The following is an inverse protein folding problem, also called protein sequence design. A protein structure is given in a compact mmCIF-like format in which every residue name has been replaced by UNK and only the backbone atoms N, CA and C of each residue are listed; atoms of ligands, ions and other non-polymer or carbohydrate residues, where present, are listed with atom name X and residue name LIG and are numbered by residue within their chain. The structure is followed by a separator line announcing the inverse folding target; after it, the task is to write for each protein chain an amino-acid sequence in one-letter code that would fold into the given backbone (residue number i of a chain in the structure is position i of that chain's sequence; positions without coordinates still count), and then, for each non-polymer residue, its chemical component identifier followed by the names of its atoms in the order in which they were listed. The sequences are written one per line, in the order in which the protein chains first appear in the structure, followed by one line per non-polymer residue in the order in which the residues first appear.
data_IF_264122574346
#
_entry.id   IF_264122574346
#
_cell.length_a   1.000
_cell.length_b   1.000
_cell.length_c   1.000
_cell.angle_alpha   90.00
_cell.angle_beta   90.00
_cell.angle_gamma   90.00
#
_symmetry.space_group_name_H-M   'P 1'
#
loop_
_entity.id
_entity.type
_entity.pdbx_description
1 polymer ?
#
# COMPACT_ATOMS: atom_id res chain seq x y z
N UNK A 1 20.50 -29.24 -1.54
CA UNK A 1 19.79 -28.28 -2.96
C UNK A 1 19.65 -27.05 -2.38
N UNK A 2 20.29 -26.35 -3.66
CA UNK A 2 20.20 -24.59 -3.53
C UNK A 2 19.17 -23.97 -3.54
N UNK A 3 18.10 -23.52 -3.17
CA UNK A 3 17.47 -23.14 -3.17
C UNK A 3 17.76 -21.59 -3.90
N UNK A 4 16.84 -21.10 -3.97
CA UNK A 4 16.44 -20.10 -5.07
C UNK A 4 16.63 -18.83 -4.29
N UNK A 5 17.74 -18.24 -3.63
CA UNK A 5 18.21 -17.38 -3.07
C UNK A 5 18.54 -16.01 -4.12
N UNK A 6 17.47 -15.81 -5.65
CA UNK A 6 18.12 -14.58 -6.08
C UNK A 6 16.49 -13.86 -6.51
N UNK A 7 16.83 -12.76 -7.09
CA UNK A 7 16.13 -11.92 -7.40
C UNK A 7 15.72 -12.53 -8.55
N UNK A 8 14.04 -12.40 -8.43
CA UNK A 8 13.47 -12.90 -9.67
C UNK A 8 12.84 -11.78 -10.93
N UNK A 9 12.98 -12.19 -11.98
CA UNK A 9 12.18 -10.67 -12.91
C UNK A 9 10.58 -10.89 -12.81
N UNK A 10 9.94 -12.14 -12.19
CA UNK A 10 8.27 -12.07 -12.18
C UNK A 10 8.34 -13.12 -10.94
N UNK A 11 7.05 -12.63 -10.07
CA UNK A 11 6.68 -14.05 -9.04
C UNK A 11 5.34 -14.29 -8.89
N UNK A 12 5.05 -14.43 -10.50
CA UNK A 12 3.91 -14.49 -10.97
C UNK A 12 2.92 -16.14 -10.66
N UNK A 13 4.15 -16.64 -10.31
CA UNK A 13 3.79 -18.31 -9.82
C UNK A 13 3.40 -18.26 -8.08
N UNK A 14 3.06 -16.93 -7.69
CA UNK A 14 2.84 -17.28 -6.28
C UNK A 14 1.19 -16.83 -6.62
N UNK A 15 0.82 -16.45 -7.86
CA UNK A 15 -0.62 -15.74 -7.78
C UNK A 15 -1.46 -17.28 -8.22
N UNK A 16 -2.82 -16.84 -8.33
CA UNK A 16 -3.93 -17.50 -8.96
C UNK A 16 -4.60 -16.49 -10.48
N UNK A 17 -4.67 -16.47 -11.59
CA UNK A 17 -4.72 -16.03 -12.00
C UNK A 17 -6.19 -16.47 -12.51
N UNK A 18 -7.26 -15.30 -11.93
CA UNK A 18 -8.98 -15.44 -11.99
C UNK A 18 -9.59 -14.64 -12.85
N UNK A 19 -8.95 -13.79 -14.01
CA UNK A 19 -9.20 -13.06 -14.69
C UNK A 19 -10.22 -13.45 -15.61
N UNK A 20 -10.09 -14.67 -15.81
CA UNK A 20 -10.99 -15.75 -16.68
C UNK A 20 -12.32 -15.98 -16.53
N UNK A 21 -12.11 -16.13 -15.23
CA UNK A 21 -13.08 -17.12 -14.19
C UNK A 21 -14.99 -16.07 -14.70
N UNK A 22 -16.05 -16.36 -15.02
CA UNK A 22 -17.00 -16.33 -14.97
C UNK A 22 -17.42 -15.92 -13.33
N UNK A 23 -18.00 -14.53 -12.86
CA UNK A 23 -18.77 -14.59 -11.73
C UNK A 23 -19.71 -15.25 -11.53
N UNK A 24 -19.92 -16.27 -10.04
CA UNK A 24 -21.26 -16.70 -10.04
C UNK A 24 -21.83 -14.80 -9.39
N UNK A 25 -22.84 -14.88 -10.04
CA UNK A 25 -23.98 -13.65 -9.75
C UNK A 25 -24.34 -13.75 -8.30
N UNK A 26 -23.42 -14.45 -7.58
CA UNK A 26 -24.17 -14.87 -6.04
C UNK A 26 -23.39 -13.00 -5.24
N UNK A 27 -24.61 -12.94 -4.42
CA UNK A 27 -24.82 -11.61 -3.81
C UNK A 27 -23.94 -10.69 -3.06
N UNK A 28 -22.77 -11.03 -3.43
CA UNK A 28 -21.40 -10.81 -2.62
C UNK A 28 -21.52 -9.07 -3.15
N UNK A 29 -21.82 -8.32 -2.11
CA UNK A 29 -21.27 -6.78 -2.36
C UNK A 29 -20.11 -6.61 -1.45
N UNK A 30 -19.22 -5.35 -1.94
CA UNK A 30 -18.62 -4.51 -1.44
C UNK A 30 -19.37 -4.03 0.12
N UNK A 31 -18.98 -3.55 1.18
CA UNK A 31 -19.51 -3.16 2.01
C UNK A 31 -19.17 -1.08 2.16
N UNK A 32 -17.72 -1.24 1.30
CA UNK A 32 -16.94 0.38 1.65
C UNK A 32 -15.72 -0.22 0.52
N UNK A 33 -15.46 1.16 -0.30
CA UNK A 33 -14.14 1.78 -0.83
C UNK A 33 -13.17 2.72 -0.10
N UNK A 34 -12.11 1.93 0.41
CA UNK A 34 -11.04 2.70 1.44
C UNK A 34 -10.45 3.61 0.51
N UNK A 35 -10.06 5.00 0.45
CA UNK A 35 -9.12 5.48 -0.49
C UNK A 35 -7.70 6.29 0.73
N UNK A 36 -6.84 5.22 0.67
CA UNK A 36 -6.09 6.34 1.44
C UNK A 36 -5.22 7.38 0.65
N UNK A 37 -5.69 8.90 0.67
CA UNK A 37 -5.90 9.74 0.01
C UNK A 37 -4.35 10.46 0.66
N UNK A 38 -3.19 11.41 -0.62
CA UNK A 38 -2.17 11.95 -0.28
C UNK A 38 -2.54 13.38 -1.27
N UNK A 39 -3.40 13.01 -2.23
CA UNK A 39 -3.69 13.69 -3.59
C UNK A 39 -4.76 14.27 -3.61
N UNK A 40 -5.04 15.41 -3.99
CA UNK A 40 -6.35 16.20 -4.62
C UNK A 40 -7.03 15.40 -5.37
N UNK A 41 -6.51 14.70 -6.25
CA UNK A 41 -7.40 14.39 -7.53
C UNK A 41 -8.44 12.88 -7.10
N UNK A 42 -9.52 12.78 -6.83
CA UNK A 42 -9.97 11.85 -6.71
C UNK A 42 -11.51 11.44 -7.54
N UNK A 43 -11.86 12.33 -7.93
CA UNK A 43 -12.99 12.63 -9.06
C UNK A 43 -13.48 11.14 -9.84
N UNK A 44 -12.09 10.16 -9.81
CA UNK A 44 -12.75 9.32 -10.72
C UNK A 44 -13.28 7.52 -9.61
N UNK A 45 -12.76 7.81 -8.58
CA UNK A 45 -13.30 6.96 -7.53
C UNK A 45 -14.25 7.66 -7.23
N UNK A 46 -14.73 8.91 -6.62
CA UNK A 46 -15.94 9.23 -6.48
C UNK A 46 -17.53 8.56 -7.13
N UNK A 47 -16.80 9.40 -8.63
CA UNK A 47 -17.81 8.95 -9.63
C UNK A 47 -17.64 7.20 -9.77
N UNK A 48 -17.42 6.30 -9.54
CA UNK A 48 -16.92 4.93 -9.35
C UNK A 48 -17.83 4.42 -8.44
N UNK A 49 -17.63 5.28 -7.26
CA UNK A 49 -18.16 4.87 -5.89
C UNK A 49 -20.13 5.01 -5.82
N UNK A 50 -20.27 6.07 -6.76
CA UNK A 50 -21.83 6.21 -6.83
C UNK A 50 -22.52 5.33 -8.14
N UNK A 51 -21.71 4.96 -9.05
CA UNK A 51 -22.01 4.15 -10.24
C UNK A 51 -22.22 2.76 -9.24
N UNK A 52 -21.56 2.30 -8.62
CA UNK A 52 -21.46 0.96 -7.83
C UNK A 52 -22.53 0.78 -6.29
N UNK A 53 -23.04 2.26 -6.20
CA UNK A 53 -23.89 2.54 -4.89
C UNK A 53 -22.78 1.90 -3.84
N UNK A 54 -21.76 1.88 -3.56
CA UNK A 54 -20.33 1.58 -2.56
C UNK A 54 -20.22 2.75 -2.05
N UNK A 55 -20.42 2.97 -0.62
CA UNK A 55 -19.47 4.38 -0.21
C UNK A 55 -18.15 4.41 0.32
N UNK A 56 -17.81 5.80 -0.06
CA UNK A 56 -16.12 5.84 -0.06
C UNK A 56 -15.60 5.80 2.26
N UNK A 57 -15.01 5.63 2.48
CA UNK A 57 -14.19 5.87 3.19
C UNK A 57 -12.86 6.50 3.04
N UNK A 58 -12.79 7.42 2.75
CA UNK A 58 -11.42 8.71 2.49
C UNK A 58 -10.50 9.15 3.45
N UNK A 59 -9.50 8.52 3.76
CA UNK A 59 -8.11 8.83 4.72
C UNK A 59 -7.36 10.08 4.04
N UNK A 60 -7.77 11.17 4.32
CA UNK A 60 -6.80 12.05 3.71
C UNK A 60 -6.05 12.66 4.64
N UNK A 61 -4.56 13.16 4.27
CA UNK A 61 -3.26 14.15 4.46
C UNK A 61 -2.89 14.70 3.39
N UNK A 62 -1.72 15.63 3.79
CA UNK A 62 -0.54 16.25 2.74
C UNK A 62 -1.77 17.02 1.61
N UNK A 63 -1.91 16.77 1.02
CA UNK A 63 -2.32 17.76 -0.66
C UNK A 63 -4.14 17.31 -0.58
N UNK A 64 -4.40 15.87 0.15
CA UNK A 64 -6.04 15.73 0.16
C UNK A 64 -6.28 16.30 1.05
N UNK A 65 -7.28 17.17 1.54
CA UNK A 65 -8.43 17.91 2.42
C UNK A 65 -9.33 17.50 2.11
N UNK A 66 -9.52 16.85 3.66
CA UNK A 66 -11.30 16.46 4.11
C UNK A 66 -12.17 17.41 3.63
N UNK A 67 -12.23 18.60 3.51
CA UNK A 67 -12.99 19.52 3.14
C UNK A 67 -13.33 19.46 2.21
N UNK A 68 -12.13 19.84 0.90
CA UNK A 68 -12.63 19.79 -0.43
C UNK A 68 -12.69 18.53 -1.21
N UNK A 69 -12.45 17.24 -0.38
CA UNK A 69 -13.07 15.84 -0.73
C UNK A 69 -14.44 15.94 -0.79
N UNK A 70 -14.63 15.89 0.52
CA UNK A 70 -16.60 16.28 0.87
C UNK A 70 -17.35 17.33 -0.03
N UNK A 71 -16.87 18.34 -0.21
CA UNK A 71 -17.82 19.45 -1.41
C UNK A 71 -17.54 18.48 -2.75
N UNK A 72 -16.32 17.81 -3.18
CA UNK A 72 -16.98 16.94 -4.58
C UNK A 72 -17.41 16.07 -3.90
N UNK A 73 -17.50 15.39 -3.17
CA UNK A 73 -18.41 13.96 -3.31
C UNK A 73 -20.33 14.65 -2.91
N UNK A 74 -20.45 15.72 -2.16
CA UNK A 74 -21.79 16.63 -2.28
C UNK A 74 -22.51 16.94 -3.90
N UNK A 75 -21.35 17.46 -4.51
CA UNK A 75 -21.45 17.49 -5.95
C UNK A 75 -21.35 16.42 -7.02
N UNK A 76 -21.31 15.39 -6.67
CA UNK A 76 -21.53 14.00 -6.93
C UNK A 76 -22.90 13.48 -6.72
N UNK A 77 -23.98 12.94 -7.67
CA UNK A 77 -25.14 13.05 -7.39
C UNK A 77 -24.78 10.89 -7.27
N UNK A 78 -25.52 10.59 -6.43
CA UNK A 78 -25.51 9.29 -5.65
C UNK A 78 -24.07 8.63 -5.09
N UNK A 79 -22.92 9.48 -4.73
CA UNK A 79 -21.81 9.80 -4.04
C UNK A 79 -22.14 9.67 -2.77
N UNK A 80 -21.47 8.67 -1.97
CA UNK A 80 -21.44 9.07 -0.07
C UNK A 80 -20.47 8.87 0.19
N UNK A 81 -19.80 9.14 0.79
CA UNK A 81 -18.42 9.25 1.89
C UNK A 81 -18.58 9.58 3.29
N UNK A 82 -17.39 8.77 3.80
CA UNK A 82 -16.92 9.06 5.04
C UNK A 82 -15.55 9.77 4.49
N UNK A 83 -15.18 11.13 4.88
CA UNK A 83 -14.00 11.76 4.39
C UNK A 83 -13.40 12.31 6.24
N UNK A 84 -12.28 11.69 6.48
CA UNK A 84 -11.34 11.40 7.42
C UNK A 84 -9.99 12.38 7.21
N UNK A 85 -9.56 13.35 7.99
CA UNK A 85 -8.50 14.00 8.26
C UNK A 85 -7.45 13.14 9.15
N UNK A 86 -6.22 12.37 9.04
CA UNK A 86 -5.22 11.59 8.91
C UNK A 86 -4.30 12.52 9.99
N UNK A 87 -4.07 12.76 11.21
CA UNK A 87 -3.26 13.97 11.59
C UNK A 87 -1.52 13.18 11.36
N UNK A 88 -0.58 14.17 11.18
CA UNK A 88 0.15 13.44 10.55
C UNK A 88 1.54 12.12 11.89
N UNK A 89 0.94 12.68 13.21
CA UNK A 89 1.12 12.27 13.84
C UNK A 89 0.68 10.89 15.36
N UNK A 90 -0.39 10.38 13.67
CA UNK A 90 -1.84 9.29 14.40
C UNK A 90 -0.94 8.51 14.67
N UNK A 91 -1.47 7.71 15.73
CA UNK A 91 -1.27 6.65 16.30
C UNK A 91 -2.39 5.82 16.12
N UNK A 92 -2.60 4.40 15.73
CA UNK A 92 -3.42 3.56 15.76
C UNK A 92 -3.86 3.15 17.14
N UNK A 93 -5.23 3.54 17.95
CA UNK A 93 -5.17 2.64 19.49
C UNK A 93 -3.56 2.72 20.05
N UNK A 94 -3.00 3.70 20.21
CA UNK A 94 -2.06 3.82 21.24
C UNK A 94 -0.58 2.72 20.60
N UNK A 95 -1.47 1.73 19.74
CA UNK A 95 -0.18 0.76 18.88
C UNK A 95 0.88 1.01 18.48
N UNK A 96 2.07 0.99 19.02
CA UNK A 96 3.77 1.32 18.03
C UNK A 96 3.79 -0.30 17.70
N UNK A 97 3.75 -0.33 16.34
CA UNK A 97 4.74 -1.35 15.85
C UNK A 97 6.35 -1.51 16.14
N UNK A 98 6.56 -2.73 16.52
CA UNK A 98 7.95 -3.28 16.26
C UNK A 98 9.06 -2.34 15.08
N UNK A 99 8.14 -3.35 14.00
CA UNK A 99 8.12 -2.59 12.82
C UNK A 99 8.77 -1.12 12.37
N UNK A 100 8.19 -0.26 12.92
CA UNK A 100 8.78 1.18 12.86
C UNK A 100 9.32 1.66 14.15
N UNK A 101 10.82 0.26 14.34
CA UNK A 101 11.15 1.05 15.37
C UNK A 101 12.23 1.75 14.52
N UNK A 102 13.20 2.16 15.53
CA UNK A 102 14.64 3.68 14.64
C UNK A 102 15.40 2.72 13.84
N UNK A 103 15.99 1.69 14.07
CA UNK A 103 16.59 0.90 13.02
C UNK A 103 16.10 0.68 11.67
N UNK A 104 14.68 0.46 11.64
CA UNK A 104 14.15 0.00 10.36
C UNK A 104 13.76 1.56 9.78
N UNK A 105 13.65 2.43 10.41
CA UNK A 105 12.91 3.81 9.96
C UNK A 105 14.54 4.15 9.66
N UNK A 106 15.67 4.30 10.18
CA UNK A 106 17.18 4.74 9.48
C UNK A 106 17.16 3.92 8.41
N UNK A 107 17.16 2.77 8.33
CA UNK A 107 17.57 1.55 7.31
C UNK A 107 16.78 2.17 6.11
N UNK A 108 15.57 2.64 6.04
CA UNK A 108 14.43 2.96 5.58
C UNK A 108 14.62 4.78 4.68
N UNK A 109 15.84 4.95 4.57
CA UNK A 109 16.41 6.65 5.23
C UNK A 109 15.47 7.74 5.28
N UNK A 110 14.81 7.52 6.19
CA UNK A 110 14.59 8.06 7.46
C UNK A 110 12.54 8.61 6.65
N UNK A 111 11.89 7.55 5.85
CA UNK A 111 11.18 7.63 5.23
C UNK A 111 10.12 8.26 5.92
N UNK A 112 9.16 8.79 4.81
CA UNK A 112 7.48 9.20 5.95
C UNK A 112 7.08 8.89 4.63
N UNK A 113 6.07 7.85 5.23
CA UNK A 113 4.64 7.82 4.60
C UNK A 113 3.38 7.95 5.66
N UNK A 114 2.20 7.82 5.11
CA UNK A 114 0.75 7.89 6.00
C UNK A 114 0.19 6.41 5.34
N UNK A 115 0.99 5.56 4.56
CA UNK A 115 -0.26 5.15 3.74
C UNK A 115 -0.54 3.53 4.73
N UNK A 116 0.92 2.70 5.28
CA UNK A 116 0.09 1.84 5.98
C UNK A 116 -0.99 1.79 7.11
N UNK A 117 -0.74 3.36 7.88
CA UNK A 117 -1.31 3.81 9.19
C UNK A 117 -2.97 3.78 8.06
N UNK A 118 -2.93 4.52 7.23
CA UNK A 118 -4.44 4.52 6.32
C UNK A 118 -4.88 3.14 6.26
N UNK A 119 -4.43 2.27 5.93
CA UNK A 119 -4.94 1.31 5.53
C UNK A 119 -5.14 0.06 6.81
N UNK A 120 -4.21 0.35 7.85
CA UNK A 120 -4.69 -0.08 8.56
C UNK A 120 -5.71 0.50 9.62
N UNK A 121 -6.09 1.69 9.60
CA UNK A 121 -7.19 2.40 9.77
C UNK A 121 -8.56 2.05 9.51
N UNK A 122 -8.61 1.56 7.86
CA UNK A 122 -9.36 1.00 7.00
C UNK A 122 -9.58 -0.18 7.57
N UNK A 123 -8.57 -1.04 8.07
CA UNK A 123 -8.92 -2.61 9.03
C UNK A 123 -9.67 -2.56 9.90
N UNK A 124 -9.47 -1.26 10.83
CA UNK A 124 -9.92 -1.35 12.05
C UNK A 124 -11.40 -0.94 12.30
N UNK A 125 -11.60 0.39 10.96
CA UNK A 125 -13.48 0.91 10.88
C UNK A 125 -13.63 -0.01 10.11
N UNK A 126 -13.19 -0.99 9.30
CA UNK A 126 -14.63 -2.01 9.08
C UNK A 126 -14.88 -3.05 10.07
N UNK A 127 -13.89 -3.60 10.99
CA UNK A 127 -14.17 -4.48 12.32
C UNK A 127 -15.42 -3.46 12.95
N UNK A 128 -14.97 -2.17 13.13
CA UNK A 128 -15.83 -1.64 14.08
C UNK A 128 -17.39 -1.63 13.86
N UNK A 129 -17.33 -1.40 11.73
CA UNK A 129 -18.62 -1.50 11.51
C UNK A 129 -19.24 -2.64 10.86
N UNK A 130 -18.54 -3.36 11.40
CA UNK A 130 -18.88 -5.19 11.21
C UNK A 130 -19.38 -5.30 9.75
N UNK A 131 -18.81 -4.40 8.90
CA UNK A 131 -18.07 -4.46 7.47
C UNK A 131 -17.49 -6.03 6.64
N UNK A 132 -18.09 -6.31 5.62
CA UNK A 132 -17.32 -8.23 5.55
C UNK A 132 -16.44 -7.96 4.85
N UNK A 133 -16.78 -7.34 3.60
CA UNK A 133 -15.58 -6.88 2.86
C UNK A 133 -15.41 -5.47 2.18
N UNK A 134 -13.99 -4.92 2.35
CA UNK A 134 -14.16 -3.37 1.80
C UNK A 134 -12.62 -4.22 0.60
N UNK A 135 -12.54 -2.58 -0.43
CA UNK A 135 -11.98 -2.50 -1.23
C UNK A 135 -11.20 -1.28 -1.22
N UNK A 136 -9.76 -1.74 -0.26
CA UNK A 136 -8.53 -0.44 -1.07
C UNK A 136 -8.03 -0.12 -2.38
N UNK A 137 -8.09 1.25 -2.75
CA UNK A 137 -7.72 1.83 -3.75
C UNK A 137 -7.03 3.18 -3.72
N UNK A 138 -5.83 3.06 -4.68
CA UNK A 138 -4.91 4.61 -4.42
C UNK A 138 -5.28 5.31 -4.60
N UNK A 139 -5.48 7.00 -4.53
CA UNK A 139 -5.65 7.87 -4.81
C UNK A 139 -4.91 8.23 -6.40
N UNK A 140 -4.58 7.55 -7.16
CA UNK A 140 -3.88 7.50 -8.04
C UNK A 140 -4.25 6.43 -9.52
N UNK A 141 -4.89 5.99 -9.24
CA UNK A 141 -5.51 4.81 -9.22
C UNK A 141 -6.89 4.73 -10.37
N UNK A 142 -6.81 4.59 -11.96
CA UNK A 142 -7.86 4.24 -12.86
C UNK A 142 -8.44 3.26 -13.73
N UNK A 143 -8.74 3.62 -14.28
CA UNK A 143 -9.91 2.06 -14.97
C UNK A 143 -10.29 1.28 -14.34
N UNK A 144 -10.72 1.23 -13.26
CA UNK A 144 -11.40 0.29 -12.40
C UNK A 144 -13.04 0.01 -13.71
N UNK A 145 -13.02 -1.38 -13.83
CA UNK A 145 -14.17 -1.43 -14.41
C UNK A 145 -15.36 -2.25 -13.28
N UNK A 146 -16.64 -1.71 -13.31
CA UNK A 146 -17.71 -2.49 -12.23
C UNK A 146 -17.91 -3.73 -12.50
N UNK A 147 -17.62 -4.48 -13.67
CA UNK A 147 -17.54 -6.09 -13.71
C UNK A 147 -16.27 -6.83 -13.00
N UNK A 148 -14.70 -6.09 -12.92
CA UNK A 148 -13.63 -6.82 -12.15
C UNK A 148 -14.12 -6.55 -10.88
N UNK A 149 -14.36 -5.30 -10.45
CA UNK A 149 -14.77 -5.29 -9.04
C UNK A 149 -16.06 -5.78 -8.24
N UNK A 150 -17.01 -6.45 -9.00
CA UNK A 150 -17.96 -7.61 -8.87
C UNK A 150 -16.81 -9.02 -8.79
N UNK A 151 -16.27 -9.20 -9.57
CA UNK A 151 -15.23 -10.67 -9.22
C UNK A 151 -14.68 -10.57 -8.67
N UNK A 152 -13.63 -9.49 -8.01
CA UNK A 152 -12.95 -9.12 -7.16
C UNK A 152 -13.55 -9.77 -5.53
N UNK A 153 -14.70 -9.03 -5.53
CA UNK A 153 -16.05 -9.07 -4.41
C UNK A 153 -16.08 -10.65 -4.14
N UNK A 154 -17.36 -11.28 -5.15
CA UNK A 154 -17.14 -12.83 -5.76
C UNK A 154 -15.85 -13.68 -4.89
N UNK A 155 -14.50 -12.99 -5.42
CA UNK A 155 -13.37 -13.79 -5.30
C UNK A 155 -12.89 -13.64 -3.64
N UNK A 156 -13.38 -12.85 -2.96
CA UNK A 156 -13.46 -12.41 -1.31
C UNK A 156 -14.02 -13.32 -0.63
N UNK A 157 -15.39 -14.09 -1.49
CA UNK A 157 -16.67 -15.23 -0.48
C UNK A 157 -14.97 -16.44 -0.15
N UNK A 158 -14.25 -17.10 -1.31
CA UNK A 158 -13.27 -17.89 -1.21
C UNK A 158 -11.85 -17.81 -0.39
N UNK A 159 -11.42 -16.08 -0.73
CA UNK A 159 -10.19 -16.12 -0.59
C UNK A 159 -10.60 -14.96 0.47
N UNK A 160 -9.23 -14.73 1.54
CA UNK A 160 -8.94 -13.45 2.25
C UNK A 160 -8.72 -12.22 1.68
N UNK A 161 -7.95 -12.19 0.71
CA UNK A 161 -8.02 -11.30 -0.30
C UNK A 161 -7.76 -11.15 -1.93
N UNK A 162 -7.75 -10.28 -2.28
CA UNK A 162 -7.57 -10.57 -3.90
C UNK A 162 -7.45 -9.26 -4.04
N UNK A 163 -6.55 -9.05 -5.49
CA UNK A 163 -6.24 -7.99 -6.31
C UNK A 163 -5.75 -8.01 -7.16
N UNK A 164 -5.68 -6.59 -7.88
CA UNK A 164 -5.54 -6.47 -9.63
C UNK A 164 -3.95 -6.15 -9.51
N UNK A 165 -3.43 -6.33 -10.68
CA UNK A 165 -2.12 -5.60 -10.99
C UNK A 165 -2.10 -4.59 -11.57
N UNK A 166 -1.42 -3.92 -11.45
CA UNK A 166 -1.28 -1.89 -12.05
C UNK A 166 -0.13 -2.33 -13.27
N UNK A 167 -0.65 -2.42 -14.40
CA UNK A 167 0.55 -2.74 -15.84
C UNK A 167 1.08 -1.09 -16.37
N UNK A 168 0.17 -0.57 -16.86
CA UNK A 168 0.06 1.18 -17.25
C UNK A 168 0.41 1.85 -16.10
N UNK A 169 2.12 2.10 -16.39
CA UNK A 169 2.89 2.73 -15.11
C UNK A 169 2.78 1.87 -14.02
N UNK A 170 3.75 0.96 -13.94
CA UNK A 170 4.05 -0.23 -12.90
C UNK A 170 4.08 0.68 -11.75
N UNK A 171 3.08 -0.02 -10.71
CA UNK A 171 3.53 -0.10 -9.54
C UNK A 171 4.61 -0.56 -8.62
N UNK A 172 5.82 -0.29 -9.10
CA UNK A 172 6.98 -0.88 -9.06
C UNK A 172 7.98 0.17 -8.21
N UNK A 173 9.21 -0.24 -7.09
CA UNK A 173 10.12 0.67 -7.40
C UNK A 173 11.05 1.33 -7.81
N UNK A 174 11.37 2.75 -7.83
CA UNK A 174 12.08 3.15 -8.67
C UNK A 174 13.29 2.41 -9.24
N UNK A 175 14.10 1.20 -8.36
CA UNK A 175 15.15 0.49 -9.20
C UNK A 175 14.41 -0.31 -10.11
N UNK A 176 13.14 -0.95 -9.67
CA UNK A 176 12.46 -0.93 -10.89
C UNK A 176 11.97 -0.83 -12.19
N UNK A 177 12.04 0.29 -12.07
CA UNK A 177 12.02 1.33 -13.17
C UNK A 177 13.27 1.08 -14.10
N UNK A 178 14.30 1.61 -13.23
CA UNK A 178 15.77 1.80 -13.83
C UNK A 178 16.10 0.44 -14.70
N UNK A 179 15.68 -0.97 -14.15
CA UNK A 179 15.76 -2.27 -14.61
C UNK A 179 14.79 -2.42 -16.12
N UNK A 180 13.72 -2.01 -16.07
CA UNK A 180 13.27 -1.83 -17.34
C UNK A 180 13.78 -0.66 -18.33
N UNK A 181 14.17 0.55 -18.36
CA UNK A 181 15.28 1.48 -18.71
C UNK A 181 16.09 0.69 -19.36
N UNK A 182 16.87 -0.37 -18.59
CA UNK A 182 17.76 -0.81 -19.11
C UNK A 182 18.11 -1.55 -20.13
N UNK A 183 16.44 -2.12 -20.48
CA UNK A 183 16.37 -3.27 -21.07
C UNK A 183 16.09 -4.55 -20.03
N UNK A 184 16.20 -4.52 -18.98
CA UNK A 184 16.19 -5.94 -18.39
C UNK A 184 14.89 -6.30 -17.96
N UNK A 185 14.64 -7.55 -17.56
CA UNK A 185 13.07 -7.96 -17.47
C UNK A 185 12.36 -7.64 -16.03
N UNK A 186 11.86 -7.00 -16.03
CA UNK A 186 10.77 -6.74 -14.57
C UNK A 186 9.45 -7.01 -14.48
N UNK A 187 8.66 -7.84 -14.54
CA UNK A 187 7.27 -7.70 -14.68
C UNK A 187 6.35 -7.16 -13.55
N UNK A 188 5.33 -6.95 -13.42
CA UNK A 188 4.66 -6.62 -12.03
C UNK A 188 3.87 -7.53 -11.25
N UNK A 189 3.94 -7.52 -10.26
CA UNK A 189 3.30 -8.40 -8.88
C UNK A 189 2.03 -7.54 -8.87
N UNK A 190 0.96 -8.30 -8.00
CA UNK A 190 -0.42 -7.39 -7.66
C UNK A 190 -0.15 -6.75 -6.51
N UNK A 191 -0.47 -5.28 -5.98
CA UNK A 191 -0.58 -4.87 -4.97
C UNK A 191 -1.29 -4.48 -4.14
N UNK A 192 -0.83 -3.70 -2.90
CA UNK A 192 -2.28 -2.61 -2.25
C UNK A 192 -2.99 -1.72 -3.16
N UNK A 193 -2.63 -1.41 -4.80
CA UNK A 193 -2.94 -0.23 -5.14
C UNK A 193 -4.31 -0.33 -5.66
N UNK A 194 -5.18 -2.00 -5.48
CA UNK A 194 -6.79 -2.48 -5.58
C UNK A 194 -6.52 -3.19 -4.91
N UNK A 195 -6.81 -3.81 -3.65
CA UNK A 195 -7.08 -5.09 -2.63
C UNK A 195 -8.03 -5.29 -1.75
N UNK A 196 -8.86 -5.95 -2.48
CA UNK A 196 -10.41 -6.77 -1.39
C UNK A 196 -9.76 -7.54 -0.28
N UNK A 197 -10.20 -7.11 0.66
CA UNK A 197 -9.87 -7.41 1.76
C UNK A 197 -11.43 -8.31 2.48
N UNK A 198 -11.40 -9.65 2.77
CA UNK A 198 -12.60 -9.98 3.64
C UNK A 198 -12.02 -10.03 5.13
N UNK A 199 -12.97 -9.07 5.74
CA UNK A 199 -12.72 -8.59 7.22
C UNK A 199 -13.35 -9.53 8.24
N UNK A 200 -14.09 -10.40 7.82
CA UNK A 200 -14.82 -11.22 8.97
C UNK A 200 -13.63 -12.34 8.89
N UNK A 201 -12.27 -12.83 8.55
CA UNK A 201 -11.58 -13.68 8.94
C UNK A 201 -10.75 -13.80 9.88
N UNK A 202 -10.81 -14.67 10.65
CA UNK A 202 -10.19 -14.42 12.52
C UNK A 202 -8.75 -13.87 12.08
N UNK A 203 -8.00 -14.26 11.08
CA UNK A 203 -6.45 -14.25 11.61
C UNK A 203 -5.88 -13.33 10.16
N UNK A 204 -6.58 -12.10 10.51
CA UNK A 204 -6.11 -10.59 9.37
C UNK A 204 -4.65 -9.89 9.82
N UNK A 205 -4.06 -9.85 8.71
CA UNK A 205 -2.70 -9.23 9.26
C UNK A 205 -3.06 -8.05 9.18
N UNK A 206 -1.52 -7.15 9.17
CA UNK A 206 -1.89 -5.71 9.18
C UNK A 206 -0.71 -5.17 8.51
N UNK A 207 -0.87 -3.76 7.97
CA UNK A 207 0.67 -3.37 6.86
C UNK A 207 1.48 -2.59 8.06
N UNK A 208 2.79 -2.82 7.90
CA UNK A 208 3.93 -2.72 8.91
C UNK A 208 4.04 -1.02 7.85
N UNK A 209 4.71 -0.53 8.28
CA UNK A 209 5.33 0.72 8.38
C UNK A 209 6.72 0.52 7.71
N UNK A 210 6.67 0.14 6.13
CA UNK A 210 7.90 0.05 5.30
C UNK A 210 7.18 0.38 4.02
N UNK A 211 8.31 0.48 3.03
CA UNK A 211 7.72 0.67 1.04
C UNK A 211 7.42 -1.26 1.14
N UNK A 212 6.33 -1.58 0.32
CA UNK A 212 5.77 -2.68 -0.28
C UNK A 212 4.99 -3.31 1.35
N UNK A 213 4.91 -2.84 1.97
CA UNK A 213 3.79 -2.88 2.98
C UNK A 213 2.63 -4.17 2.89
N UNK A 214 1.72 -3.70 1.55
CA UNK A 214 0.88 -4.91 1.12
C UNK A 214 1.42 -6.73 1.07
N UNK A 215 2.34 -6.50 0.51
CA UNK A 215 3.62 -7.78 0.43
C UNK A 215 3.58 -8.54 1.53
N UNK A 216 3.35 -7.69 3.09
CA UNK A 216 3.90 -8.56 3.99
C UNK A 216 2.54 -8.70 4.54
N UNK A 217 1.53 -7.78 4.57
CA UNK A 217 0.17 -8.08 4.47
C UNK A 217 -0.83 -9.52 3.95
N UNK A 218 -0.57 -9.73 2.63
CA UNK A 218 -0.90 -10.82 2.03
C UNK A 218 0.43 -11.94 2.02
N UNK A 219 1.49 -11.72 3.15
CA UNK A 219 2.40 -12.46 2.32
C UNK A 219 1.82 -14.49 2.90
N UNK A 220 1.22 -14.45 3.80
CA UNK A 220 0.50 -15.46 3.65
C UNK A 220 -0.22 -16.41 2.13
N UNK A 221 -1.05 -15.79 1.67
CA UNK A 221 -1.24 -15.87 0.94
C UNK A 221 -0.67 -16.58 -0.18
N UNK A 222 0.38 -15.33 -0.66
CA UNK A 222 1.60 -15.47 -2.32
C UNK A 222 2.29 -16.80 -1.59
N UNK A 223 2.88 -17.44 -0.18
CA UNK A 223 3.18 -18.41 0.38
C UNK A 223 2.89 -19.39 0.27
N UNK A 224 1.00 -19.68 -0.18
CA UNK A 224 0.74 -20.55 -0.32
C UNK A 224 -0.01 -20.99 -1.29
N UNK A 225 0.34 -20.07 -2.79
CA UNK A 225 -0.01 -19.50 -3.65
C UNK A 225 -1.30 -19.80 -4.07
N UNK A 226 -2.14 -18.46 -3.27
CA UNK A 226 -3.34 -18.87 -3.33
C UNK A 226 -3.94 -17.38 -3.31
N UNK A 227 -3.09 -16.32 -3.79
CA UNK A 227 -3.64 -15.12 -3.83
C UNK A 227 -4.19 -14.78 -5.70
N UNK A 228 -5.31 -14.59 -5.31
CA UNK A 228 -6.44 -14.17 -6.73
C UNK A 228 -5.87 -12.74 -7.08
N UNK A 229 -5.27 -12.86 -8.43
CA UNK A 229 -5.22 -12.10 -9.57
C UNK A 229 -6.48 -11.68 -10.45
N UNK A 230 -7.38 -10.70 -10.11
CA UNK A 230 -8.59 -10.82 -10.70
C UNK A 230 -8.97 -9.92 -12.08
N UNK A 231 -7.76 -9.19 -12.13
CA UNK A 231 -7.67 -8.17 -12.97
C UNK A 231 -6.19 -7.37 -13.32
N UNK A 232 -6.53 -6.29 -14.34
CA UNK A 232 -5.33 -5.10 -14.23
C UNK A 232 -6.19 -3.49 -14.20
N UNK A 233 -5.29 -2.91 -13.80
CA UNK A 233 -6.23 -1.46 -13.50
C UNK A 233 -4.62 -0.40 -14.17
N UNK A 234 -4.42 0.95 -13.85
CA UNK A 234 -4.07 1.80 -14.42
C UNK A 234 -3.65 2.62 -13.29
N UNK A 235 -2.53 3.20 -13.07
CA UNK A 235 -2.25 4.52 -12.33
C UNK A 235 -1.75 5.42 -13.36
N UNK A 236 -1.75 6.82 -12.46
CA UNK A 236 -1.43 8.10 -13.01
C UNK A 236 -0.08 7.71 -13.40
N UNK A 237 0.37 8.97 -14.64
CA UNK A 237 2.03 8.80 -14.39
C UNK A 237 2.65 9.62 -13.57
N UNK A 238 3.58 9.18 -13.53
CA UNK A 238 4.96 9.63 -13.07
C UNK A 238 5.87 9.96 -13.19
N UNK A 239 6.61 11.05 -12.82
CA UNK A 239 8.49 10.54 -13.06
C UNK A 239 9.18 10.00 -11.94
N UNK A 240 9.47 8.74 -11.99
CA UNK A 240 9.86 7.76 -11.37
C UNK A 240 11.73 8.46 -10.68
N UNK A 241 11.91 9.20 -11.32
CA UNK A 241 13.66 9.65 -11.22
C UNK A 241 13.17 11.15 -10.27
N UNK A 242 12.39 11.92 -10.53
CA UNK A 242 12.09 13.02 -10.11
C UNK A 242 13.13 13.90 -8.85
N UNK A 243 12.43 12.43 -8.12
CA UNK A 243 13.42 12.09 -6.66
C UNK A 243 14.73 11.03 -6.86
N UNK A 244 15.73 11.13 -6.43
CA UNK A 244 17.04 10.42 -6.29
C UNK A 244 16.52 9.66 -5.05
N UNK A 245 16.58 10.23 -3.97
CA UNK A 245 16.12 10.17 -2.29
C UNK A 245 14.90 8.81 -2.47
N UNK A 246 13.98 8.78 -3.24
CA UNK A 246 13.00 7.86 -3.40
C UNK A 246 13.92 6.20 -3.40
N UNK A 247 14.47 6.13 -4.36
CA UNK A 247 15.32 4.53 -4.27
C UNK A 247 15.98 4.30 -3.00
N UNK A 248 16.53 5.04 -2.62
CA UNK A 248 17.36 4.91 -0.81
C UNK A 248 16.02 4.61 -0.07
N UNK A 249 14.73 5.30 -0.18
CA UNK A 249 13.54 4.84 0.65
C UNK A 249 12.71 4.31 0.71
N UNK A 250 12.86 3.21 -0.44
CA UNK A 250 11.95 2.12 -0.92
C UNK A 250 12.99 1.27 -0.86
N UNK A 251 14.22 1.03 -0.49
CA UNK A 251 15.19 -0.34 -1.32
C UNK A 251 15.01 -1.08 0.43
N UNK A 252 14.97 -0.90 1.31
CA UNK A 252 14.86 -1.36 2.46
C UNK A 252 13.33 -2.63 2.55
N UNK A 253 12.26 -2.15 2.20
CA UNK A 253 11.35 -2.69 1.98
C UNK A 253 11.47 -3.58 0.65
N UNK A 254 11.48 -3.10 -0.86
CA UNK A 254 12.63 -3.82 -2.00
C UNK A 254 12.84 -5.50 -1.32
N UNK A 255 14.17 -5.00 -0.42
CA UNK A 255 15.14 -6.12 0.15
C UNK A 255 14.19 -7.17 0.77
N UNK A 256 13.96 -6.63 1.42
CA UNK A 256 12.68 -7.37 2.55
C UNK A 256 11.73 -8.36 1.80
N UNK A 257 10.51 -7.81 1.03
CA UNK A 257 9.44 -7.99 0.33
C UNK A 257 10.31 -8.87 -0.78
N UNK A 258 10.83 -8.43 -1.72
CA UNK A 258 11.44 -9.12 -2.61
C UNK A 258 12.70 -10.76 -2.26
N UNK A 259 13.02 -10.68 -1.36
CA UNK A 259 14.25 -11.39 -0.54
C UNK A 259 13.18 -12.79 0.05
N UNK A 260 12.18 -12.16 0.59
CA UNK A 260 10.53 -13.18 1.21
C UNK A 260 10.20 -13.97 -0.34
N UNK A 261 9.75 -13.01 -0.83
CA UNK A 261 9.31 -13.53 -2.14
C UNK A 261 9.89 -14.45 -2.78
N UNK A 262 10.73 -14.24 -3.06
CA UNK A 262 12.20 -15.23 -3.59
C UNK A 262 12.15 -16.67 -2.95
N UNK A 263 12.21 -16.46 -1.75
CA UNK A 263 12.28 -17.40 -0.62
C UNK A 263 10.95 -18.16 -1.37
N UNK A 264 9.70 -17.89 -0.87
CA UNK A 264 8.50 -18.31 -1.38
C UNK A 264 8.64 -19.38 -2.97
N UNK A 265 9.34 -18.58 -3.79
CA UNK A 265 9.01 -19.04 -5.10
C UNK A 265 10.03 -20.10 -5.52
N UNK A 266 11.39 -20.15 -4.50
CA UNK A 266 12.12 -21.14 -4.64
C UNK A 266 11.77 -22.20 -3.57
N UNK A 267 10.56 -22.50 -2.65
CA UNK A 267 10.48 -23.35 -1.97
C UNK A 267 9.21 -23.89 -2.31
N UNK A 268 8.83 -24.32 -3.54
CA UNK A 268 7.51 -25.08 -3.85
C UNK A 268 6.81 -26.34 -2.34
N UNK A 269 6.02 -26.15 -2.28
CA UNK A 269 5.65 -27.60 -1.32
C UNK A 269 6.30 -27.06 0.55
N UNK A 270 7.13 -26.04 0.76
CA UNK A 270 7.32 -25.62 2.09
C UNK A 270 5.52 -24.74 2.84
N UNK A 271 5.27 -24.78 3.28
CA UNK A 271 4.37 -23.99 4.48
C UNK A 271 4.91 -22.85 4.81
N UNK A 272 4.01 -21.52 5.57
CA UNK A 272 4.57 -20.32 5.21
C UNK A 272 5.55 -20.29 7.02
N UNK A 273 5.43 -21.67 7.92
CA UNK A 273 6.49 -21.77 9.09
C UNK A 273 8.01 -22.20 8.46
N UNK A 274 8.19 -22.99 7.62
CA UNK A 274 9.07 -23.53 7.41
C UNK A 274 9.93 -22.04 6.28
N UNK A 275 9.30 -21.45 5.85
CA UNK A 275 9.84 -20.41 5.19
C UNK A 275 10.52 -19.38 5.67
N UNK A 276 9.44 -19.04 6.96
CA UNK A 276 9.98 -17.94 7.83
C UNK A 276 10.60 -18.17 8.96
N UNK A 277 10.99 -19.52 8.91
CA UNK A 277 12.25 -20.44 9.34
C UNK A 277 13.43 -20.19 8.60
N UNK A 278 13.54 -20.13 7.55
CA UNK A 278 14.17 -19.86 6.64
C UNK A 278 14.63 -18.32 6.68
N UNK A 279 13.58 -17.55 6.37
CA UNK A 279 13.74 -16.28 6.50
C UNK A 279 14.44 -15.73 7.98
N UNK A 280 14.29 -16.38 8.81
CA UNK A 280 14.71 -15.84 10.44
C UNK A 280 16.80 -16.45 10.23
N UNK A 281 16.96 -16.38 9.49
CA UNK A 281 18.30 -17.17 9.32
C UNK A 281 19.02 -15.75 8.55
N UNK A 282 19.99 -15.16 9.05
CA UNK A 282 20.84 -14.82 8.74
C UNK A 282 21.35 -15.25 7.31
N UNK A 283 21.64 -16.23 6.64
CA UNK A 283 22.37 -17.04 5.43
C UNK A 283 21.29 -16.64 4.19
N UNK A 284 20.29 -16.87 4.47
CA UNK A 284 19.28 -16.34 3.15
C UNK A 284 19.44 -14.75 3.04
N UNK A 285 19.70 -14.03 4.45
CA UNK A 285 19.82 -12.40 3.68
C UNK A 285 20.99 -12.36 3.49
N UNK A 286 21.87 -12.14 3.58
CA UNK A 286 23.48 -12.64 3.33
C UNK A 286 23.31 -12.72 1.86
N UNK A 287 23.20 -14.07 1.10
CA UNK A 287 22.76 -14.82 -0.33
C UNK A 287 22.21 -13.42 -0.68
N UNK A 288 20.89 -13.55 -0.49
CA UNK A 288 20.05 -12.39 -1.25
C UNK A 288 20.69 -11.00 -1.33
N UNK A 289 21.52 -9.86 -0.39
CA UNK A 289 22.18 -9.27 -0.52
C UNK A 289 22.82 -8.79 -1.31
N UNK A 290 24.12 -9.86 -1.31
CA UNK A 290 24.86 -10.13 -2.47
C UNK A 290 24.06 -10.32 -4.00
N UNK A 291 23.37 -10.57 -4.30
CA UNK A 291 22.09 -10.88 -5.52
C UNK A 291 21.84 -9.58 -5.62
N UNK A 292 21.40 -8.85 -4.71
CA UNK A 292 20.73 -7.90 -4.80
C UNK A 292 21.50 -6.68 -5.19
N UNK A 293 22.96 -6.63 -4.70
CA UNK A 293 24.03 -5.88 -4.75
C UNK A 293 24.35 -6.02 -6.34
N UNK A 294 24.19 -7.25 -6.70
CA UNK A 294 24.61 -7.70 -8.40
C UNK A 294 23.98 -7.06 -9.53
N UNK A 295 22.45 -7.24 -8.83
CA UNK A 295 21.37 -6.60 -9.46
C UNK A 295 21.79 -5.54 -9.78
N UNK A 296 21.94 -4.41 -9.04
CA UNK A 296 21.88 -2.95 -8.71
C UNK A 296 22.82 -2.61 -9.99
N UNK A 297 24.53 -3.52 -9.99
CA UNK A 297 25.64 -3.14 -10.30
C UNK A 297 25.02 -3.67 -12.26
N UNK A 298 24.42 -4.28 -12.52
CA UNK A 298 24.38 -4.64 -13.37
C UNK A 298 23.19 -3.78 -13.92
N UNK A 299 22.43 -3.49 -13.80
CA UNK A 299 21.43 -2.16 -14.57
C UNK A 299 22.14 -1.08 -14.69
N UNK A 300 22.96 -0.80 -13.24
CA UNK A 300 23.94 0.79 -13.83
C UNK A 300 24.80 0.50 -15.00
N UNK A 301 25.38 -0.69 -15.37
CA UNK A 301 26.31 -1.23 -16.05
C UNK A 301 25.47 -1.02 -17.82
N UNK A 302 24.20 -1.91 -17.65
CA UNK A 302 23.58 -1.73 -18.71
C UNK A 302 23.10 -0.36 -19.21
N UNK A 303 22.60 0.62 -18.19
CA UNK A 303 22.69 1.79 -18.47
C UNK A 303 24.04 2.56 -18.64
N UNK A 304 24.99 1.95 -18.66
CA UNK A 304 26.46 2.85 -18.95
C UNK A 304 26.36 2.60 -20.24
N UNK A 305 25.80 1.82 -20.68
CA UNK A 305 26.42 0.93 -22.44
C UNK A 305 25.37 2.02 -23.15
N UNK A 306 23.90 2.10 -22.62
CA UNK A 306 22.98 2.24 -23.49
C UNK A 306 23.24 3.95 -23.77
N UNK A 307 24.06 4.58 -22.69
CA UNK A 307 24.42 6.03 -22.74
C UNK A 307 25.61 6.24 -24.14
N UNK A 308 26.48 5.45 -24.64
CA UNK A 308 27.59 5.47 -25.42
C UNK A 308 26.95 5.08 -26.68
N UNK A 309 25.85 4.59 -27.08
CA UNK A 309 25.26 3.55 -28.10
C UNK A 309 24.41 5.21 -28.65
N UNK A 310 23.37 5.59 -27.84
CA UNK A 310 22.75 7.11 -28.33
C UNK A 310 23.65 8.02 -28.39
N UNK A 311 24.32 8.08 -29.70
CA UNK A 311 25.26 9.71 -30.53
C UNK A 311 24.65 10.94 -29.82
N UNK A 312 22.90 10.93 -29.86
CA UNK A 312 22.86 12.30 -29.18
C UNK A 312 21.94 11.59 -28.09
N UNK A 313 22.95 12.91 -27.31
CA UNK A 313 22.03 13.11 -25.72
C UNK A 313 21.87 11.69 -24.97
N UNK A 314 23.05 11.26 -24.21
CA UNK A 314 22.59 10.95 -22.55
C UNK A 314 21.44 11.22 -22.45
N UNK A 315 20.32 10.58 -22.32
CA UNK A 315 18.99 11.10 -22.10
C UNK A 315 18.96 11.13 -20.31
N UNK A 316 18.29 12.80 -20.16
CA UNK A 316 18.55 13.14 -18.94
C UNK A 316 17.80 12.02 -17.72
N UNK A 317 16.93 11.49 -18.79
CA UNK A 317 16.04 10.18 -17.73
C UNK A 317 16.90 9.14 -17.52
N UNK A 318 18.37 8.74 -18.30
CA UNK A 318 18.91 8.08 -17.90
C UNK A 318 19.81 8.28 -16.92
N UNK A 319 20.36 9.56 -16.91
CA UNK A 319 21.89 9.96 -15.83
C UNK A 319 20.43 10.16 -14.58
N UNK A 320 19.49 10.97 -14.71
CA UNK A 320 18.32 10.86 -13.07
C UNK A 320 18.27 8.99 -12.71
N UNK A 321 18.01 8.19 -12.85
CA UNK A 321 17.83 6.80 -13.66
C UNK A 321 19.61 6.02 -12.66
N UNK A 322 20.44 6.34 -13.06
CA UNK A 322 21.51 6.05 -12.56
C UNK A 322 21.96 6.70 -11.22
N UNK A 323 21.95 7.85 -11.28
CA UNK A 323 21.88 8.76 -9.35
C UNK A 323 20.89 7.96 -8.59
N UNK A 324 19.63 7.83 -9.09
CA UNK A 324 18.53 6.90 -8.12
C UNK A 324 19.18 5.57 -8.11
N UNK A 325 19.81 4.90 -8.90
CA UNK A 325 20.17 3.64 -8.71
C UNK A 325 21.72 3.70 -7.74
N UNK A 326 22.51 4.69 -7.98
CA UNK A 326 23.06 5.00 -6.54
C UNK A 326 23.26 5.51 -5.52
N UNK A 327 22.10 6.09 -5.12
CA UNK A 327 21.35 6.49 -4.08
C UNK A 327 20.61 4.77 -3.59
N UNK A 328 20.10 4.09 -4.26
CA UNK A 328 19.71 2.72 -3.45
C UNK A 328 20.73 1.83 -3.26
N UNK A 329 21.97 1.78 -3.86
CA UNK A 329 23.28 1.10 -3.80
C UNK A 329 23.86 1.14 -2.62
N UNK A 330 24.12 2.63 -2.75
CA UNK A 330 24.44 3.54 -1.26
C UNK A 330 23.69 2.98 -0.05
N UNK A 331 22.22 2.90 0.15
CA UNK A 331 21.44 2.22 1.31
C UNK A 331 21.83 1.35 1.26
N UNK A 332 22.10 0.54 0.65
CA UNK A 332 22.30 -1.20 0.52
C UNK A 332 23.31 -1.58 1.28
N UNK A 333 24.34 -1.01 1.76
CA UNK A 333 25.47 -1.20 2.12
C UNK A 333 25.80 -0.73 3.50
N UNK A 334 24.15 -0.32 4.11
CA UNK A 334 24.13 -0.02 5.45
C UNK A 334 22.93 -1.12 5.64
N UNK A 335 22.61 -2.17 5.24
CA UNK A 335 22.01 -3.70 5.57
C UNK A 335 22.80 -4.72 5.68
N UNK A 336 22.33 -5.26 7.22
CA UNK A 336 23.23 -6.39 7.01
C UNK A 336 21.69 -7.94 7.25
N UNK A 337 22.52 -8.70 7.32
CA UNK A 337 21.85 -10.10 7.51
C UNK A 337 20.53 -10.04 8.68
N UNK A 338 21.30 -9.55 9.50
CA UNK A 338 21.09 -9.53 11.26
C UNK A 338 19.62 -8.32 11.23
N UNK A 339 19.86 -7.30 10.84
CA UNK A 339 18.42 -6.55 10.41
C UNK A 339 17.34 -7.07 9.90
N UNK A 340 17.63 -7.48 8.75
CA UNK A 340 15.89 -7.98 7.83
C UNK A 340 15.97 -9.66 8.24
N UNK A 341 16.59 -10.46 9.60
CA UNK A 341 15.93 -10.93 10.64
C UNK A 341 15.54 -10.41 11.23
N UNK A 342 16.00 -9.53 12.05
CA UNK A 342 15.37 -8.82 13.15
C UNK A 342 14.00 -7.86 12.98
N UNK A 343 14.02 -7.55 11.83
CA UNK A 343 12.63 -7.54 10.83
C UNK A 343 11.50 -8.51 10.91
N UNK A 344 12.14 -9.32 9.96
CA UNK A 344 11.16 -10.43 10.07
C UNK A 344 10.69 -11.36 11.18
N UNK A 345 11.67 -11.18 12.35
CA UNK A 345 11.01 -11.29 13.65
C UNK A 345 10.31 -10.60 14.37
N UNK A 346 10.30 -9.32 14.38
CA UNK A 346 9.66 -8.15 14.65
C UNK A 346 8.00 -8.18 13.77
N UNK A 347 8.18 -8.60 12.84
CA UNK A 347 6.80 -8.40 12.43
C UNK A 347 5.96 -9.33 12.50
N UNK A 348 6.49 -10.88 13.02
CA UNK A 348 6.02 -12.14 13.25
C UNK A 348 5.35 -11.52 14.51
N UNK A 349 5.79 -10.61 15.51
CA UNK A 349 5.61 -10.43 17.12
C UNK A 349 4.41 -9.64 16.54
N UNK A 350 4.77 -8.25 15.98
CA UNK A 350 3.46 -7.34 15.29
C UNK A 350 2.37 -8.26 14.99
N UNK A 351 2.43 -9.17 13.85
CA UNK A 351 1.26 -9.65 13.77
C UNK A 351 0.51 -10.78 14.95
N UNK A 352 0.88 -10.92 15.66
CA UNK A 352 0.64 -11.63 17.38
C UNK A 352 -0.07 -10.35 17.76
N UNK A 353 0.44 -9.13 18.00
CA UNK A 353 0.19 -8.10 18.84
C UNK A 353 -0.99 -7.31 18.09
N UNK A 354 -1.14 -7.31 16.74
CA UNK A 354 -2.31 -7.01 15.80
C UNK A 354 -3.50 -8.00 16.20
N UNK A 355 -3.15 -8.79 16.89
CA UNK A 355 -4.93 -9.34 16.49
C UNK A 355 -4.73 -9.39 18.34
N UNK A 356 -4.63 -8.32 19.04
CA UNK A 356 -5.07 -8.29 20.19
C UNK A 356 -5.78 -7.10 20.16
N UNK A 357 -5.34 -6.20 18.86
CA UNK A 357 -5.47 -4.29 18.95
C UNK A 357 -7.06 -4.54 17.86
N UNK A 358 -6.47 -5.53 16.74
CA UNK A 358 -7.67 -5.37 16.25
C UNK A 358 -9.41 -5.79 16.66
N UNK A 359 -10.26 -5.24 16.42
CA UNK A 359 -11.50 -5.41 17.01
C UNK A 359 -11.99 -6.51 16.50
N UNK A 360 -12.97 -7.61 17.43
CA UNK A 360 -13.42 -8.42 17.00
C UNK A 360 -14.22 -8.77 16.03
N UNK A 361 -14.94 -9.45 15.21
CA UNK A 361 -15.79 -9.91 14.47
C UNK A 361 -17.11 -9.54 15.08
N UNK A 362 -18.05 -8.98 14.38
CA UNK A 362 -19.72 -8.73 15.05
C UNK A 362 -19.90 -7.37 15.69
N UNK A 363 -18.61 -7.03 16.21
CA UNK A 363 -18.77 -5.43 16.60
C UNK A 363 -19.62 -4.60 15.12
N UNK A 364 -20.35 -4.06 15.58
CA UNK A 364 -21.75 -2.87 14.86
C UNK A 364 -21.25 -1.96 15.73
N UNK A 365 -20.77 -0.49 15.58
CA UNK A 365 -20.93 0.72 16.12
C UNK A 365 -21.31 1.31 15.20
N UNK A 366 -22.31 2.77 15.13
CA UNK A 366 -22.28 3.76 14.16
C UNK A 366 -20.86 4.19 13.41
N UNK A 367 -21.31 5.44 12.52
CA UNK A 367 -19.88 6.22 12.13
C UNK A 367 -19.35 7.16 13.74
N UNK A 368 -20.10 7.50 14.26
CA UNK A 368 -19.73 8.68 15.69
C UNK A 368 -18.59 7.28 16.10
N UNK A 369 -19.61 6.40 16.61
CA UNK A 369 -18.75 5.36 17.75
C UNK A 369 -17.45 4.84 17.48
N UNK A 370 -17.35 4.36 15.88
CA UNK A 370 -16.18 3.97 15.61
C UNK A 370 -15.41 5.49 15.21
N UNK A 371 -15.55 6.36 15.02
CA UNK A 371 -14.43 7.30 14.93
C UNK A 371 -13.83 8.15 16.34
N UNK A 372 -14.62 7.56 17.69
CA UNK A 372 -14.51 7.65 19.07
C UNK A 372 -13.81 6.44 19.14
N UNK A 373 -13.78 5.76 18.72
CA UNK A 373 -12.99 3.97 19.45
C UNK A 373 -11.62 4.35 18.54
N UNK A 374 -11.46 5.39 17.24
CA UNK A 374 -10.40 5.71 16.97
C UNK A 374 -9.44 6.19 17.37
N UNK A 375 -9.96 7.66 17.92
CA UNK A 375 -9.84 8.38 18.30
C UNK A 375 -9.29 9.76 17.41
N UNK A 376 -10.41 9.50 15.94
CA UNK A 376 -10.29 9.88 15.28
C UNK A 376 -10.88 11.38 15.24
N UNK A 377 -10.60 12.56 15.67
CA UNK A 377 -11.68 13.69 15.74
C UNK A 377 -12.36 14.60 14.48
N UNK A 378 -11.31 14.64 13.37
CA UNK A 378 -12.01 15.37 12.21
C UNK A 378 -12.02 14.93 11.43
N UNK A 379 -13.64 14.63 10.99
CA UNK A 379 -14.36 13.72 9.86
C UNK A 379 -15.56 14.05 9.09
N UNK A 380 -15.75 13.93 7.81
CA UNK A 380 -17.16 14.60 7.22
C UNK A 380 -18.31 13.40 7.19
N UNK A 381 -19.47 12.93 6.91
CA UNK A 381 -20.30 12.11 6.93
C UNK A 381 -20.71 12.75 5.54
N UNK A 382 -21.05 12.47 4.27
CA UNK A 382 -21.43 13.39 3.39
C UNK A 382 -21.75 12.69 2.10
N UNK A 383 -22.81 13.50 1.28
CA UNK A 383 -23.42 12.72 0.18
C UNK A 383 -24.92 12.23 0.02
N UNK A 384 -25.47 11.87 -0.62
CA UNK A 384 -26.97 11.49 -1.00
C UNK A 384 -27.24 10.75 -0.12
N UNK A 385 -28.54 11.18 0.71
CA UNK A 385 -29.20 10.81 2.22
C UNK A 385 -28.70 10.49 3.21
N UNK A 386 -27.78 11.24 3.53
CA UNK A 386 -26.93 11.40 4.84
C UNK A 386 -28.28 12.28 5.80
N UNK A 387 -28.76 11.47 6.45
CA UNK A 387 -29.75 12.05 7.79
C UNK A 387 -29.12 13.12 8.22
N UNK A 388 -29.67 14.41 9.17
CA UNK A 388 -29.32 15.63 9.43
C UNK A 388 -28.30 15.52 10.24
N UNK A 389 -27.70 14.42 10.81
CA UNK A 389 -26.43 14.25 11.85
C UNK A 389 -25.03 15.45 11.53
N UNK A 390 -25.23 15.85 9.88
CA UNK A 390 -24.12 16.56 9.36
C UNK A 390 -23.78 17.60 9.63
N UNK A 391 -24.33 18.11 9.95
CA UNK A 391 -24.42 19.51 10.31
C UNK A 391 -23.58 19.89 11.20
N UNK A 392 -23.75 19.67 12.72
CA UNK A 392 -22.64 19.73 13.37
C UNK A 392 -21.06 19.88 13.04
N UNK A 393 -20.91 18.29 12.70
CA UNK A 393 -20.05 18.19 12.05
C UNK A 393 -19.27 19.25 10.64
N UNK A 394 -19.99 19.41 10.40
CA UNK A 394 -19.39 20.45 9.48
C UNK A 394 -19.38 21.95 10.12
N UNK A 395 -19.73 22.37 10.94
CA UNK A 395 -19.60 23.21 11.77
C UNK A 395 -18.01 23.12 12.85
N UNK A 396 -17.93 21.93 13.04
CA UNK A 396 -16.96 21.76 13.98
C UNK A 396 -15.34 21.80 12.94
N UNK A 397 -15.84 21.71 11.70
CA UNK A 397 -14.59 21.68 11.05
C UNK A 397 -14.20 23.19 10.42
N UNK A 398 -15.76 23.63 9.92
CA UNK A 398 -15.26 25.20 9.67
C UNK A 398 -14.70 25.61 11.60
N UNK A 399 -14.84 25.67 11.98
CA UNK A 399 -14.70 26.39 13.70
C UNK A 399 -13.18 25.94 13.88
N UNK A 400 -12.63 24.60 13.24
CA UNK A 400 -11.05 24.51 13.59
C UNK A 400 -10.36 25.06 12.25
N UNK A 401 -10.60 25.11 11.11
CA UNK A 401 -9.92 25.90 9.98
C UNK A 401 -9.53 27.25 10.25
N UNK A 402 -10.90 28.01 10.73
CA UNK A 402 -10.40 29.35 11.16
C UNK A 402 -9.77 29.39 12.05
N UNK A 403 -9.69 28.85 13.19
CA UNK A 403 -8.50 29.06 13.80
C UNK A 403 -7.07 28.70 13.46
N UNK A 404 -6.83 27.87 12.78
CA UNK A 404 -5.73 27.85 11.68
C UNK A 404 -5.47 28.76 11.22
N UNK A 405 -6.32 29.76 10.15
CA UNK A 405 -5.77 30.67 9.99
C UNK A 405 -5.43 31.92 10.72
N UNK A 406 -6.26 32.20 11.94
CA UNK A 406 -5.70 33.56 12.83
C UNK A 406 -4.41 33.08 13.74
N UNK A 407 -3.84 32.00 13.23
CA UNK A 407 -2.52 31.79 14.17
C UNK A 407 -1.25 31.73 12.95
N UNK A 408 -1.63 31.90 11.70
CA UNK A 408 -0.59 32.36 10.63
C UNK A 408 -0.30 34.15 10.35
N UNK A 409 0.29 35.04 11.26
CA UNK A 409 -0.16 35.88 10.98
C UNK A 409 0.75 36.86 12.19
N UNK A 410 2.04 37.03 12.71
CA UNK A 410 2.67 37.99 12.84
C UNK A 410 4.41 37.92 12.70
N UNK A 411 4.86 37.84 11.94
CA UNK A 411 6.37 38.02 12.47
C UNK A 411 7.18 38.82 13.03
N UNK A 412 7.71 38.23 14.05
CA UNK A 412 8.66 39.48 15.52
C UNK A 412 9.55 39.58 14.71
N UNK A 413 9.62 41.25 14.53
CA UNK A 413 10.85 41.82 14.39
C UNK A 413 11.78 41.97 15.57
N UNK A 414 12.78 41.14 15.58
CA UNK A 414 13.87 41.83 16.42
C UNK A 414 15.22 41.08 15.92
#
# INVERSE_FOLDING_TARGET
MNHQTKHVPSHASLLQDVSAVSSSAASSRLDAIVVPAARPSLHRLISLSAQLSIPLVVLCSRQAKAEKVAERVEDTFGARALVIDVPDDYQLLDHCHLTSDRAFWKASAERSSDLSIKRNIGLVLARLRGWKKILFVDDDIYQLRPHDISRLAGSLDRHPVASMATKYFPDNSVVCHARRLAGLGQDVFVSGAVLGVNTQRPTLSFFPDIYNEDWFFFAQHAAARSLPKVGEVRQDEYEPYADPERAAREELGDVLAEGLYALFSGTPGWDLMDQLRAAASGRHWRLFLEDRHSMITETLDRLSVARYISASTASTTVQAAQEALRRAANQLENFTPDLCVDFIEKWREDNDRWQKVLPGTGTVLSEREAMNELGLKTWIACGYDADQGSIESLIAALRSSLNRSSRRGVPARS
#
